data_IF_115284255621
#
_entry.id   IF_115284255621
#
_cell.length_a   1.000
_cell.length_b   1.000
_cell.length_c   1.000
_cell.angle_alpha   90.00
_cell.angle_beta   90.00
_cell.angle_gamma   90.00
#
_symmetry.space_group_name_H-M   'P 1'
#
loop_
_entity.id
_entity.type
_entity.pdbx_description
1 polymer ?
#
# COMPACT_ATOMS: atom_id res chain seq x y z
N UNK A 1 20.32 2.12 9.76
CA UNK A 1 19.42 1.17 8.76
C UNK A 1 19.72 2.02 7.61
N UNK A 2 19.30 1.97 6.01
CA UNK A 2 19.55 2.83 5.42
C UNK A 2 17.58 2.46 5.21
N UNK A 3 17.19 4.07 5.45
CA UNK A 3 15.80 4.39 5.14
C UNK A 3 14.68 3.81 4.16
N UNK A 4 15.42 3.05 3.04
CA UNK A 4 14.59 2.39 1.82
C UNK A 4 15.44 1.47 1.00
N UNK A 5 15.17 0.33 1.08
CA UNK A 5 15.99 -0.75 0.18
C UNK A 5 14.91 -1.72 -0.06
N UNK A 6 15.74 -2.48 -1.54
CA UNK A 6 14.67 -3.44 -2.56
C UNK A 6 15.94 -4.22 -2.46
N UNK A 7 15.74 -5.47 -2.33
CA UNK A 7 16.80 -6.81 -2.34
C UNK A 7 15.99 -7.71 -3.09
N UNK A 8 16.45 -7.96 -4.13
CA UNK A 8 16.54 -9.28 -5.04
C UNK A 8 17.03 -9.57 -5.80
N UNK A 9 18.43 -10.09 -5.08
CA UNK A 9 19.59 -10.50 -6.11
C UNK A 9 20.35 -11.57 -4.74
N UNK A 10 21.13 -12.12 -5.38
CA UNK A 10 21.79 -13.10 -4.95
C UNK A 10 22.98 -12.61 -3.73
N UNK A 11 23.67 -11.83 -4.22
CA UNK A 11 24.65 -11.01 -3.62
C UNK A 11 23.66 -9.97 -2.62
N UNK A 12 22.70 -9.56 -2.39
CA UNK A 12 21.62 -9.31 -1.36
C UNK A 12 21.20 -9.84 -0.35
N UNK A 13 21.12 -11.18 -1.18
CA UNK A 13 19.90 -11.91 -0.12
C UNK A 13 21.00 -13.66 -0.25
N UNK A 14 21.69 -12.82 0.94
CA UNK A 14 22.79 -14.03 1.21
C UNK A 14 22.58 -14.76 2.55
N UNK A 15 21.91 -16.49 2.29
CA UNK A 15 21.59 -17.55 3.16
C UNK A 15 21.97 -17.21 4.68
N UNK A 16 21.39 -17.21 5.82
CA UNK A 16 21.69 -17.10 6.89
C UNK A 16 22.07 -15.25 7.45
N UNK A 17 21.95 -14.45 6.31
CA UNK A 17 22.32 -13.12 7.01
C UNK A 17 20.79 -12.24 6.91
N UNK A 18 21.30 -11.71 8.00
CA UNK A 18 19.70 -10.53 8.55
C UNK A 18 19.92 -9.35 7.39
N UNK A 19 18.74 -9.06 6.67
CA UNK A 19 18.39 -8.52 6.15
C UNK A 19 17.62 -7.24 6.29
N UNK A 20 16.60 -7.15 7.68
CA UNK A 20 16.08 -6.08 8.12
C UNK A 20 15.77 -6.73 9.33
N UNK A 21 15.71 -5.21 10.03
CA UNK A 21 15.63 -5.28 11.80
C UNK A 21 14.98 -3.86 12.39
N UNK A 22 14.03 -4.07 13.45
CA UNK A 22 13.53 -2.95 14.03
C UNK A 22 12.60 -3.53 15.25
N UNK A 23 13.08 -2.37 15.92
CA UNK A 23 12.52 -2.99 17.89
C UNK A 23 10.78 -2.39 17.57
N UNK A 24 10.16 -1.83 16.29
CA UNK A 24 9.06 -1.33 16.47
C UNK A 24 8.18 -2.81 16.22
N UNK A 25 6.84 -2.61 16.61
CA UNK A 25 5.68 -3.21 16.42
C UNK A 25 5.37 -3.74 15.12
N UNK A 26 5.00 -4.86 14.62
CA UNK A 26 4.52 -4.83 12.83
C UNK A 26 3.39 -5.61 13.04
N UNK A 27 2.38 -4.98 11.90
CA UNK A 27 1.62 -5.68 11.61
C UNK A 27 1.37 -6.46 10.29
N UNK A 28 0.31 -6.89 9.99
CA UNK A 28 -0.26 -7.95 9.06
C UNK A 28 -1.31 -6.55 8.29
N UNK A 29 -0.90 -5.39 6.90
CA UNK A 29 -1.27 -4.41 6.75
C UNK A 29 -1.87 -4.86 5.28
N UNK A 30 -1.78 -5.60 4.10
CA UNK A 30 -2.17 -6.21 3.33
C UNK A 30 -1.57 -7.27 2.56
N UNK A 31 -2.79 -7.61 1.89
CA UNK A 31 -1.97 -9.12 1.20
C UNK A 31 -2.89 -9.31 -0.29
N UNK A 32 -2.21 -9.14 -1.21
CA UNK A 32 -2.80 -9.05 -2.36
C UNK A 32 -2.41 -10.00 -3.75
N UNK A 33 -3.81 -10.97 -4.12
CA UNK A 33 -3.78 -12.15 -5.02
C UNK A 33 -3.20 -12.11 -6.27
N UNK A 34 -3.33 -10.88 -6.65
CA UNK A 34 -3.12 -10.54 -8.38
C UNK A 34 -1.44 -10.99 -8.64
N UNK A 35 -0.91 -10.41 -7.77
CA UNK A 35 0.97 -9.83 -7.70
C UNK A 35 1.20 -10.01 -6.89
N UNK A 36 0.51 -11.25 -6.44
CA UNK A 36 1.25 -11.97 -4.52
C UNK A 36 2.26 -11.20 -3.66
N UNK A 37 1.62 -10.26 -3.44
CA UNK A 37 2.32 -9.11 -2.70
C UNK A 37 1.73 -9.45 -0.86
N UNK A 38 2.88 -9.51 0.09
CA UNK A 38 2.72 -9.06 1.17
C UNK A 38 2.94 -7.39 1.73
N UNK A 39 2.01 -6.99 2.27
CA UNK A 39 2.77 -5.54 3.26
C UNK A 39 2.89 -5.73 4.97
N UNK A 40 3.55 -5.90 5.77
CA UNK A 40 3.66 -5.80 7.18
C UNK A 40 3.86 -3.88 7.15
N UNK A 41 3.19 -3.45 8.44
CA UNK A 41 3.11 -2.07 8.54
C UNK A 41 3.84 -1.90 10.08
N UNK A 42 4.53 -1.32 10.20
CA UNK A 42 4.59 -0.12 11.81
C UNK A 42 3.77 0.81 11.40
N UNK A 43 3.01 1.12 12.47
CA UNK A 43 2.42 2.77 11.88
C UNK A 43 3.22 4.07 12.72
N UNK A 44 2.86 5.24 12.41
CA UNK A 44 3.50 6.30 13.12
C UNK A 44 2.30 6.55 14.40
N UNK A 45 2.59 7.50 15.38
CA UNK A 45 1.70 7.47 16.61
C UNK A 45 2.28 6.57 17.62
N UNK A 46 1.54 6.71 18.87
CA UNK A 46 2.21 5.88 20.01
C UNK A 46 1.65 4.39 20.00
N UNK A 47 2.59 3.82 20.21
CA UNK A 47 2.60 2.22 19.68
C UNK A 47 1.86 1.84 21.29
N UNK A 48 1.31 0.15 21.33
CA UNK A 48 0.92 -0.14 22.22
C UNK A 48 1.90 -0.51 23.87
N UNK A 49 3.36 0.25 23.70
CA UNK A 49 4.26 0.11 24.64
C UNK A 49 4.23 1.55 24.83
N UNK A 50 3.71 2.43 24.37
CA UNK A 50 4.07 3.83 25.42
C UNK A 50 5.20 4.41 24.09
N UNK A 51 5.00 3.77 22.91
CA UNK A 51 6.55 4.35 22.31
C UNK A 51 6.53 5.60 21.46
N UNK A 52 6.09 6.77 20.61
CA UNK A 52 5.85 7.32 19.88
C UNK A 52 6.75 7.93 18.55
N UNK A 53 5.71 7.08 17.48
CA UNK A 53 6.80 7.07 16.76
C UNK A 53 7.02 8.31 15.45
N UNK A 54 7.22 9.10 15.11
CA UNK A 54 6.79 9.99 13.96
C UNK A 54 6.62 9.44 12.27
N UNK A 55 7.45 8.45 12.23
CA UNK A 55 7.57 7.84 10.96
C UNK A 55 6.79 5.96 10.87
N UNK A 56 6.31 6.06 9.96
CA UNK A 56 5.53 4.83 9.15
C UNK A 56 6.83 4.18 9.04
N UNK A 57 6.95 2.66 8.68
CA UNK A 57 7.84 1.60 8.15
C UNK A 57 6.96 0.67 7.43
N UNK A 58 7.13 0.44 6.07
CA UNK A 58 6.57 -0.43 5.60
C UNK A 58 7.67 -1.16 4.68
N UNK A 59 7.41 -3.09 4.93
CA UNK A 59 7.72 -3.82 4.70
C UNK A 59 7.30 -4.59 3.79
N UNK A 60 7.88 -4.70 2.70
CA UNK A 60 7.04 -5.45 0.97
C UNK A 60 7.50 -6.56 0.80
N UNK A 61 7.21 -7.57 0.67
CA UNK A 61 7.38 -9.09 0.09
C UNK A 61 6.75 -9.21 -1.41
N UNK A 62 7.78 -9.62 -2.57
CA UNK A 62 7.01 -9.96 -3.61
C UNK A 62 7.91 -10.61 -4.62
N UNK A 63 7.51 -11.40 -5.84
CA UNK A 63 5.93 -11.84 -5.44
C UNK A 63 6.15 -13.05 -4.59
N UNK A 64 4.90 -13.27 -3.38
CA UNK A 64 5.24 -14.34 -2.58
C UNK A 64 4.36 -15.51 -3.03
N UNK A 65 4.98 -17.00 -2.84
CA UNK A 65 4.38 -18.24 -3.26
C UNK A 65 3.97 -18.25 -1.96
N UNK A 66 4.69 -18.52 -0.53
CA UNK A 66 3.66 -19.09 0.51
C UNK A 66 4.41 -18.04 1.65
N UNK A 67 3.48 -17.80 2.61
CA UNK A 67 3.68 -17.18 3.89
C UNK A 67 2.83 -18.29 5.00
N UNK A 68 3.46 -18.25 6.24
CA UNK A 68 3.17 -18.40 7.38
C UNK A 68 3.43 -17.26 8.62
N UNK A 69 2.70 -16.69 9.01
CA UNK A 69 2.71 -15.55 9.36
C UNK A 69 1.51 -15.21 11.07
N UNK A 70 2.31 -14.32 11.83
CA UNK A 70 1.02 -13.68 12.84
C UNK A 70 0.59 -12.83 12.59
N UNK A 71 -0.34 -12.44 12.79
CA UNK A 71 -1.53 -10.63 12.88
C UNK A 71 -0.27 -9.71 12.84
N UNK A 72 0.81 -9.78 14.61
CA UNK A 72 1.50 -8.89 14.27
C UNK A 72 2.83 -9.50 14.69
N UNK A 73 3.95 -8.65 15.17
CA UNK A 73 5.26 -8.89 15.40
C UNK A 73 5.64 -7.99 16.36
N UNK A 74 6.38 -7.73 17.64
CA UNK A 74 6.50 -7.02 18.82
C UNK A 74 8.17 -7.06 18.60
N UNK A 75 8.51 -6.42 17.92
CA UNK A 75 10.16 -6.02 17.39
C UNK A 75 9.99 -7.35 15.94
N UNK A 76 10.74 -7.19 14.80
CA UNK A 76 11.13 -7.92 13.58
C UNK A 76 12.27 -7.93 13.27
N UNK A 77 12.62 -9.32 13.09
CA UNK A 77 14.12 -9.37 12.41
C UNK A 77 13.75 -10.00 10.80
N UNK A 78 14.22 -9.39 9.88
CA UNK A 78 14.24 -10.59 9.06
C UNK A 78 15.55 -10.95 8.47
N UNK A 79 15.60 -12.36 8.35
CA UNK A 79 17.09 -12.97 8.07
C UNK A 79 16.54 -13.62 6.00
N UNK A 80 17.48 -13.82 5.75
CA UNK A 80 17.22 -14.60 4.76
C UNK A 80 17.81 -16.37 5.24
N UNK A 81 16.42 -17.27 5.27
CA UNK A 81 16.85 -18.79 6.31
C UNK A 81 18.18 -19.02 5.47
N UNK A 82 18.84 -20.22 6.24
CA UNK A 82 19.96 -21.24 6.17
C UNK A 82 19.30 -22.14 5.10
N UNK A 83 20.34 -22.65 3.98
CA UNK A 83 19.88 -23.96 3.27
C UNK A 83 19.29 -25.04 4.04
N UNK A 84 19.79 -25.30 5.41
CA UNK A 84 18.90 -26.57 5.84
C UNK A 84 17.53 -26.13 6.22
N UNK A 85 17.33 -24.79 6.76
CA UNK A 85 16.03 -24.14 6.86
C UNK A 85 15.41 -23.99 6.16
N UNK A 86 15.70 -23.50 4.71
CA UNK A 86 14.43 -23.02 3.65
C UNK A 86 14.26 -24.81 3.01
N UNK A 87 15.29 -25.98 2.87
CA UNK A 87 14.86 -26.91 2.36
C UNK A 87 13.79 -27.66 3.31
N UNK A 88 13.72 -27.57 4.77
CA UNK A 88 12.89 -28.01 5.95
C UNK A 88 11.99 -27.52 5.75
N UNK A 89 11.54 -25.83 4.96
CA UNK A 89 10.06 -24.92 5.22
C UNK A 89 9.68 -25.94 3.91
N UNK A 90 10.33 -25.66 2.65
CA UNK A 90 10.06 -26.23 1.60
C UNK A 90 9.58 -27.22 1.46
N UNK A 91 10.21 -28.42 2.16
CA UNK A 91 9.59 -30.05 2.20
C UNK A 91 8.22 -29.70 2.84
N UNK A 92 7.98 -28.96 4.18
CA UNK A 92 6.41 -28.91 4.59
C UNK A 92 5.77 -28.82 3.51
N UNK A 93 5.77 -28.39 2.61
CA UNK A 93 4.79 -27.80 1.49
C UNK A 93 4.74 -28.28 0.31
N UNK A 94 4.83 -29.36 -0.22
CA UNK A 94 4.90 -30.22 -0.93
C UNK A 94 3.75 -29.78 -2.29
N UNK A 95 2.61 -29.67 -2.19
CA UNK A 95 1.75 -29.39 -3.25
C UNK A 95 2.35 -27.71 -3.79
N UNK A 96 3.30 -26.90 -3.57
CA UNK A 96 3.36 -26.09 -4.21
C UNK A 96 4.81 -26.27 -4.67
N UNK A 97 4.83 -25.55 -6.24
CA UNK A 97 6.02 -25.37 -6.97
C UNK A 97 6.70 -24.16 -6.18
N UNK A 98 8.06 -24.05 -6.28
CA UNK A 98 8.99 -23.38 -6.12
C UNK A 98 9.54 -22.65 -7.18
N UNK A 99 9.54 -21.01 -7.62
CA UNK A 99 10.45 -21.02 -8.27
C UNK A 99 12.22 -21.14 -8.38
N UNK A 100 12.96 -20.65 -9.00
CA UNK A 100 14.47 -20.63 -8.45
C UNK A 100 14.51 -19.13 -7.80
N UNK A 101 14.11 -18.23 -8.12
CA UNK A 101 14.39 -17.27 -7.32
C UNK A 101 13.63 -17.08 -6.37
N UNK A 102 12.73 -17.88 -5.59
CA UNK A 102 12.23 -17.96 -4.19
C UNK A 102 13.29 -18.08 -3.11
N UNK A 103 13.26 -17.37 -2.32
CA UNK A 103 13.86 -16.98 -0.93
C UNK A 103 12.92 -17.72 -0.09
N UNK A 104 13.61 -18.18 1.12
CA UNK A 104 12.35 -18.50 2.43
C UNK A 104 13.30 -17.42 3.03
N UNK A 105 12.48 -16.41 3.71
CA UNK A 105 13.04 -14.96 5.17
C UNK A 105 11.76 -15.62 6.00
N UNK A 106 13.07 -16.08 7.07
CA UNK A 106 13.13 -16.17 8.40
C UNK A 106 12.18 -14.70 8.95
N UNK A 107 10.83 -14.58 9.91
CA UNK A 107 10.63 -13.56 10.28
C UNK A 107 10.14 -13.78 11.93
N UNK A 108 11.64 -13.54 12.51
CA UNK A 108 11.83 -13.49 13.77
C UNK A 108 11.44 -11.98 14.98
N UNK A 109 10.42 -12.77 15.83
CA UNK A 109 10.35 -12.02 16.84
C UNK A 109 9.70 -13.18 18.35
N UNK A 110 10.45 -12.06 19.31
CA UNK A 110 10.67 -12.55 20.60
C UNK A 110 10.64 -13.84 20.84
N UNK A 111 12.06 -14.56 20.09
CA UNK A 111 12.09 -16.25 20.09
C UNK A 111 11.57 -16.75 19.17
N UNK A 112 10.56 -16.30 18.24
CA UNK A 112 9.52 -17.53 17.78
C UNK A 112 9.80 -17.02 16.42
N UNK A 113 9.59 -17.72 14.98
CA UNK A 113 9.85 -17.66 13.89
C UNK A 113 9.16 -18.39 13.28
N UNK A 114 8.02 -17.59 12.18
CA UNK A 114 7.99 -17.31 10.63
C UNK A 114 8.50 -17.09 9.50
N UNK A 115 7.90 -17.62 8.44
CA UNK A 115 8.27 -17.22 7.29
C UNK A 115 7.49 -16.34 6.30
N UNK A 116 8.16 -16.20 5.39
CA UNK A 116 7.90 -15.66 4.06
C UNK A 116 8.51 -16.46 2.92
N UNK A 117 7.78 -16.86 1.83
CA UNK A 117 8.42 -17.89 0.71
C UNK A 117 7.90 -16.44 -0.49
N UNK A 118 9.07 -15.97 -0.75
CA UNK A 118 8.94 -14.85 -2.05
C UNK A 118 10.86 -14.33 -2.83
N UNK A 119 10.45 -14.05 -3.78
CA UNK A 119 11.72 -13.40 -4.46
C UNK A 119 12.55 -12.33 -4.06
N UNK A 120 11.55 -11.21 -3.53
CA UNK A 120 12.36 -10.26 -2.72
C UNK A 120 11.85 -9.38 -1.78
N UNK A 121 12.18 -8.58 -0.76
CA UNK A 121 11.57 -8.25 -0.10
C UNK A 121 12.95 -6.77 0.32
N UNK A 122 11.69 -5.59 0.60
CA UNK A 122 12.16 -4.35 0.39
C UNK A 122 11.66 -3.19 1.79
N UNK A 123 12.14 -2.34 1.88
CA UNK A 123 11.04 -1.71 3.00
C UNK A 123 11.21 -0.04 2.78
N UNK A 124 10.47 0.62 3.36
CA UNK A 124 10.45 1.89 3.30
C UNK A 124 9.82 2.83 4.88
N UNK A 125 11.18 3.16 5.44
CA UNK A 125 10.56 4.18 6.84
C UNK A 125 10.54 6.08 6.19
N UNK A 126 9.65 6.16 6.24
CA UNK A 126 9.27 7.99 6.49
C UNK A 126 8.24 8.27 6.93
N UNK A 127 7.79 9.39 6.84
CA UNK A 127 6.28 10.63 6.95
C UNK A 127 5.46 10.25 5.99
N UNK A 128 4.55 9.23 6.62
CA UNK A 128 3.31 9.33 5.51
C UNK A 128 2.34 10.25 5.72
N UNK A 129 2.19 10.90 4.34
CA UNK A 129 0.96 11.64 4.66
C UNK A 129 -0.43 11.27 5.41
N UNK A 130 -1.05 11.89 5.99
CA UNK A 130 -2.74 11.51 5.97
C UNK A 130 -3.43 10.93 4.39
N UNK A 131 -2.86 11.48 3.56
CA UNK A 131 -3.55 11.44 2.20
C UNK A 131 -2.91 9.90 0.81
N UNK A 132 -1.47 9.67 1.66
CA UNK A 132 -0.99 8.30 1.03
C UNK A 132 -1.06 7.40 1.71
N UNK A 133 -2.03 6.54 1.58
CA UNK A 133 -2.09 5.37 1.22
C UNK A 133 -0.99 4.45 1.67
N UNK A 134 0.13 4.56 1.32
CA UNK A 134 1.34 3.26 1.13
C UNK A 134 2.24 4.17 0.70
N UNK A 135 3.60 3.44 0.87
CA UNK A 135 4.80 3.95 -0.03
C UNK A 135 4.55 2.96 -1.38
N UNK A 136 4.17 2.26 -1.49
CA UNK A 136 4.06 0.94 -2.80
C UNK A 136 2.98 1.49 -3.20
N UNK A 137 1.55 1.62 -2.74
CA UNK A 137 0.74 2.48 -3.39
C UNK A 137 1.41 3.54 -4.69
N UNK A 138 1.08 2.75 -6.36
CA UNK A 138 1.85 3.20 -7.02
C UNK A 138 0.16 4.30 -7.92
N UNK A 139 0.83 5.48 -8.03
CA UNK A 139 -0.37 6.22 -9.37
C UNK A 139 -0.18 5.84 -10.14
N UNK A 140 -0.45 5.62 -11.60
CA UNK A 140 -0.64 5.15 -12.54
C UNK A 140 -0.52 6.81 -12.95
N UNK A 141 0.13 6.93 -13.72
CA UNK A 141 0.45 8.46 -14.81
C UNK A 141 -1.05 8.29 -15.63
N UNK A 142 -1.25 7.72 -16.38
CA UNK A 142 -2.13 7.48 -17.09
C UNK A 142 -4.02 6.98 -16.04
N UNK A 143 -4.44 6.81 -15.37
CA UNK A 143 -5.07 6.80 -14.45
C UNK A 143 -4.59 7.24 -13.15
N UNK A 144 -4.46 8.35 -13.10
CA UNK A 144 -4.61 8.94 -11.24
C UNK A 144 -5.30 9.22 -10.50
N UNK A 145 -6.17 8.08 -10.18
CA UNK A 145 -6.89 8.20 -9.29
C UNK A 145 -6.47 7.70 -7.88
N UNK A 146 -6.86 8.12 -7.31
CA UNK A 146 -7.00 8.20 -5.30
C UNK A 146 -6.65 6.12 -5.43
N UNK A 147 -5.71 5.59 -4.62
CA UNK A 147 -5.37 4.37 -5.06
C UNK A 147 -6.48 3.98 -3.65
N UNK A 148 -7.26 2.70 -4.77
CA UNK A 148 -8.44 2.47 -3.62
C UNK A 148 -7.98 1.22 -2.94
N UNK A 149 -6.45 0.79 -2.90
CA UNK A 149 -5.95 -0.45 -2.61
C UNK A 149 -4.78 -0.13 -2.01
N UNK A 150 -3.79 -0.66 -0.97
CA UNK A 150 -2.64 -0.55 -0.67
C UNK A 150 -1.29 -1.07 -1.63
N UNK A 151 -1.62 -2.20 -2.05
CA UNK A 151 -0.29 -3.04 -3.29
C UNK A 151 -0.45 -3.33 -4.24
N UNK A 152 -1.73 -2.30 -4.84
CA UNK A 152 -1.59 -1.84 -6.39
C UNK A 152 -2.35 -3.70 -6.43
N UNK A 153 -3.64 -3.52 -7.54
CA UNK A 153 -3.91 -4.60 -8.38
C UNK A 153 -5.81 -4.61 -7.98
N UNK A 154 -6.28 -5.92 -8.20
CA UNK A 154 -7.54 -6.46 -7.80
C UNK A 154 -8.27 -6.05 -6.27
N UNK A 155 -9.28 -5.11 -6.46
CA UNK A 155 -9.81 -4.55 -5.07
C UNK A 155 -11.15 -5.49 -5.12
N UNK A 156 -11.68 -5.64 -3.69
CA UNK A 156 -12.74 -7.16 -3.50
C UNK A 156 -13.99 -6.24 -4.71
N UNK A 157 -14.03 -5.27 -5.38
CA UNK A 157 -15.15 -5.03 -6.07
C UNK A 157 -15.93 -4.30 -5.80
N UNK A 158 -15.48 -3.29 -4.50
CA UNK A 158 -15.64 -1.98 -3.93
C UNK A 158 -16.06 -0.63 -4.22
N UNK A 159 -15.36 -0.69 -5.56
CA UNK A 159 -14.63 0.74 -6.22
C UNK A 159 -16.34 0.77 -7.43
N UNK A 160 -17.52 0.07 -7.26
CA UNK A 160 -18.32 0.11 -8.46
C UNK A 160 -19.27 1.02 -8.01
N UNK A 161 -19.27 2.21 -7.58
CA UNK A 161 -20.26 3.07 -7.95
C UNK A 161 -19.79 4.13 -9.64
N UNK A 162 -20.11 4.11 -10.23
CA UNK A 162 -20.05 5.38 -11.08
C UNK A 162 -19.84 6.92 -10.73
N UNK A 163 -19.71 7.43 -11.43
CA UNK A 163 -20.16 9.01 -10.74
C UNK A 163 -21.67 8.88 -11.19
N UNK A 164 -21.64 8.45 -11.78
CA UNK A 164 -23.41 8.68 -12.57
C UNK A 164 -24.56 7.85 -11.46
N UNK A 165 -24.03 7.06 -10.96
CA UNK A 165 -24.67 5.96 -9.78
C UNK A 165 -24.64 6.99 -8.46
N UNK A 166 -23.45 7.21 -8.17
CA UNK A 166 -23.22 8.00 -7.35
C UNK A 166 -24.41 9.61 -7.32
N UNK A 167 -24.59 10.13 -8.34
CA UNK A 167 -25.09 11.26 -8.52
C UNK A 167 -26.30 10.81 -8.67
N UNK A 168 -26.87 9.67 -8.75
CA UNK A 168 -28.51 8.90 -9.17
C UNK A 168 -28.70 8.84 -8.01
N UNK A 169 -27.87 7.95 -7.03
CA UNK A 169 -28.58 7.58 -5.22
C UNK A 169 -28.60 9.13 -4.99
N UNK A 170 -27.89 9.94 -4.69
CA UNK A 170 -27.97 11.13 -4.52
C UNK A 170 -29.13 11.98 -4.61
N UNK A 171 -29.25 11.84 -5.75
CA UNK A 171 -30.39 12.34 -6.82
C UNK A 171 -31.92 11.79 -6.48
N UNK A 172 -31.98 10.62 -6.57
CA UNK A 172 -33.08 9.65 -5.92
C UNK A 172 -33.71 9.89 -4.65
N UNK A 173 -33.33 11.39 -3.53
CA UNK A 173 -33.79 11.58 -2.63
C UNK A 173 -35.56 11.63 -2.85
N UNK A 174 -36.34 11.51 -2.47
CA UNK A 174 -38.00 12.24 -2.40
C UNK A 174 -38.24 13.19 -2.74
N UNK A 175 -39.26 13.89 -3.44
CA UNK A 175 -39.36 15.30 -3.72
C UNK A 175 -40.06 15.94 -2.63
N UNK A 176 -39.36 16.57 -1.74
CA UNK A 176 -39.61 17.63 -0.57
C UNK A 176 -38.85 17.38 0.32
N UNK A 177 -37.67 17.28 0.60
CA UNK A 177 -36.27 16.61 1.43
C UNK A 177 -35.49 18.28 0.92
N UNK A 178 -35.51 19.04 2.12
CA UNK A 178 -34.53 20.55 2.07
C UNK A 178 -33.59 19.87 2.15
N UNK A 179 -33.02 20.65 0.52
CA UNK A 179 -31.28 20.49 0.56
C UNK A 179 -30.84 21.69 0.51
N UNK A 180 -31.11 22.57 1.95
CA UNK A 180 -30.80 23.65 2.17
C UNK A 180 -29.66 23.16 3.20
N UNK A 181 -28.65 22.31 2.95
CA UNK A 181 -27.41 21.75 3.48
C UNK A 181 -26.25 21.48 2.50
N UNK A 182 -25.56 22.32 2.02
CA UNK A 182 -24.60 22.14 1.38
C UNK A 182 -23.34 21.80 1.95
N UNK A 183 -22.09 20.91 1.68
CA UNK A 183 -20.93 21.19 1.84
C UNK A 183 -19.86 21.34 0.59
N UNK A 184 -18.56 21.87 0.75
CA UNK A 184 -17.72 21.87 -0.34
C UNK A 184 -17.21 20.86 -0.15
N UNK A 185 -16.71 20.30 -1.11
CA UNK A 185 -15.73 19.23 -1.14
C UNK A 185 -14.73 19.98 -2.37
N UNK A 186 -13.29 19.01 -2.29
CA UNK A 186 -11.88 19.83 -2.57
C UNK A 186 -11.57 18.77 -3.91
N UNK A 187 -12.35 18.49 -5.37
CA UNK A 187 -11.86 17.78 -6.03
C UNK A 187 -10.38 17.72 -6.76
N UNK A 188 -9.41 16.62 -6.49
CA UNK A 188 -8.10 17.67 -7.28
C UNK A 188 -8.45 16.60 -8.52
N UNK A 189 -8.54 17.32 -9.66
CA UNK A 189 -8.92 17.67 -11.19
C UNK A 189 -7.19 17.03 -11.96
N UNK A 190 -6.92 15.82 -12.78
CA UNK A 190 -5.92 15.99 -13.49
C UNK A 190 -6.18 16.04 -15.19
N UNK A 191 -5.46 16.22 -16.24
CA UNK A 191 -5.71 16.39 -17.45
C UNK A 191 -4.51 15.55 -18.02
N UNK A 192 -4.94 14.61 -18.33
CA UNK A 192 -3.74 13.49 -19.36
C UNK A 192 -3.87 13.29 -20.65
N UNK A 193 -2.44 13.42 -21.22
CA UNK A 193 -2.72 13.41 -22.91
C UNK A 193 -2.34 12.08 -23.35
N UNK A 194 -3.30 11.15 -23.83
CA UNK A 194 -2.42 9.82 -24.05
C UNK A 194 -1.83 9.55 -25.04
N UNK A 195 -1.12 8.65 -25.71
CA UNK A 195 -0.03 8.43 -26.43
C UNK A 195 -0.42 8.49 -27.94
N UNK A 196 -1.97 8.66 -28.10
CA UNK A 196 -2.99 8.43 -29.30
C UNK A 196 -3.42 10.21 -29.63
N UNK A 197 -2.50 11.05 -28.66
CA UNK A 197 -3.05 12.55 -28.90
C UNK A 197 -4.11 12.46 -28.12
N UNK A 198 -5.12 11.81 -27.66
CA UNK A 198 -6.12 12.23 -26.37
C UNK A 198 -6.07 12.96 -25.57
N UNK A 199 -7.15 13.87 -24.88
CA UNK A 199 -6.74 14.24 -23.89
C UNK A 199 -7.87 14.49 -23.00
N UNK A 200 -7.45 13.87 -22.24
CA UNK A 200 -9.00 13.39 -20.82
C UNK A 200 -8.96 14.49 -19.91
N UNK A 201 -9.73 15.13 -18.71
CA UNK A 201 -9.96 15.58 -18.21
C UNK A 201 -10.62 14.90 -16.88
N UNK A 202 -10.35 14.48 -15.96
CA UNK A 202 -11.23 13.83 -15.01
C UNK A 202 -10.86 13.85 -13.35
N UNK A 203 -11.72 14.01 -12.40
CA UNK A 203 -11.57 13.35 -10.84
C UNK A 203 -10.21 12.67 -10.89
N UNK A 204 -9.48 13.02 -9.84
CA UNK A 204 -8.27 12.32 -9.04
C UNK A 204 -8.92 11.83 -8.07
N UNK A 205 -9.48 12.84 -7.33
CA UNK A 205 -9.67 12.06 -6.12
C UNK A 205 -10.13 13.05 -5.53
N UNK A 206 -11.49 13.06 -4.73
CA UNK A 206 -12.09 13.75 -3.96
C UNK A 206 -12.07 14.31 -2.28
N UNK A 207 -12.07 15.15 -1.96
CA UNK A 207 -11.30 15.46 -0.39
C UNK A 207 -12.25 16.38 0.41
N UNK A 208 -12.81 16.45 1.56
CA UNK A 208 -13.30 16.46 3.08
C UNK A 208 -12.81 18.20 3.08
N UNK A 209 -11.19 18.29 3.10
CA UNK A 209 -10.66 19.70 3.26
C UNK A 209 -9.37 20.15 2.45
N UNK A 210 -9.48 21.08 1.78
CA UNK A 210 -8.56 21.75 1.31
C UNK A 210 -7.02 21.01 0.91
N UNK A 211 -6.83 21.17 2.50
CA UNK A 211 -5.21 20.53 2.91
C UNK A 211 -5.24 19.30 2.93
N UNK A 212 -5.95 18.17 2.47
CA UNK A 212 -5.44 16.81 2.23
C UNK A 212 -5.59 16.61 0.05
N UNK A 213 -6.54 17.92 -0.40
CA UNK A 213 -6.81 18.29 -1.70
C UNK A 213 -4.82 18.69 -1.73
N UNK A 214 -4.48 19.36 -1.14
CA UNK A 214 -3.32 19.75 -1.74
C UNK A 214 -2.12 19.10 -1.40
N UNK A 215 -2.04 18.62 -0.32
CA UNK A 215 -1.28 17.23 -0.52
C UNK A 215 -1.78 16.12 -1.22
N UNK A 216 -2.66 15.81 -1.28
CA UNK A 216 -2.58 14.71 -2.93
C UNK A 216 -1.90 14.81 -4.27
N UNK A 217 -2.27 16.28 -4.34
CA UNK A 217 -2.35 16.84 -5.67
C UNK A 217 -0.56 17.00 -5.48
N UNK A 218 0.03 17.27 -4.73
CA UNK A 218 1.30 17.43 -4.18
C UNK A 218 1.84 16.05 -4.53
N UNK A 219 1.50 15.26 -4.01
CA UNK A 219 2.41 13.28 -4.24
C UNK A 219 1.93 13.66 -5.97
N UNK A 220 0.68 13.66 -6.59
CA UNK A 220 0.79 13.15 -8.28
C UNK A 220 1.20 14.42 -9.17
N UNK A 221 1.82 15.01 -8.60
CA UNK A 221 2.47 16.20 -9.16
C UNK A 221 4.08 15.99 -9.64
N UNK A 222 4.33 15.03 -9.17
CA UNK A 222 5.58 14.41 -9.55
C UNK A 222 5.46 13.74 -10.95
N UNK A 223 4.52 13.04 -11.18
CA UNK A 223 3.97 12.18 -12.40
C UNK A 223 2.78 12.74 -13.17
N UNK A 224 2.31 14.02 -13.17
CA UNK A 224 0.79 14.46 -13.63
C UNK A 224 1.26 16.05 -13.49
N UNK A 225 1.83 16.48 -14.38
CA UNK A 225 2.21 17.70 -14.53
C UNK A 225 0.91 18.84 -14.30
N UNK A 226 -0.09 18.43 -14.76
CA UNK A 226 -1.31 19.07 -15.55
C UNK A 226 -2.68 19.05 -14.18
N UNK A 227 -2.46 18.94 -13.41
CA UNK A 227 -3.27 19.08 -12.29
C UNK A 227 -3.89 20.07 -11.26
N UNK A 228 -5.21 20.10 -11.04
CA UNK A 228 -5.70 21.51 -10.09
C UNK A 228 -7.07 21.12 -9.03
N UNK A 229 -7.15 21.74 -8.12
CA UNK A 229 -7.97 21.86 -7.05
C UNK A 229 -9.55 22.72 -7.90
N UNK A 230 -10.55 21.82 -8.01
CA UNK A 230 -11.58 22.68 -7.91
C UNK A 230 -12.36 22.46 -6.58
N UNK A 231 -13.03 23.56 -6.13
CA UNK A 231 -13.94 23.56 -4.96
C UNK A 231 -15.42 22.91 -5.36
N UNK A 232 -16.09 21.94 -5.40
CA UNK A 232 -17.62 21.70 -5.30
C UNK A 232 -18.31 21.70 -4.50
N UNK A 233 -19.76 22.22 -4.27
CA UNK A 233 -20.55 22.32 -3.34
C UNK A 233 -21.53 20.83 -3.84
N UNK A 234 -21.61 19.95 -2.37
CA UNK A 234 -22.54 18.68 -2.43
C UNK A 234 -23.45 19.35 -1.27
N UNK A 235 -24.50 18.59 -1.91
CA UNK A 235 -25.90 18.46 -1.14
C UNK A 235 -25.77 17.30 -0.20
N UNK A 236 -26.44 17.56 1.43
CA UNK A 236 -25.81 16.85 2.14
C UNK A 236 -27.57 16.08 2.05
#
# INVERSE_FOLDING_TARGET
MTNRDWLNTDHQLIPGLEVFRSDRRFQLWAYSVSHSQLLLRSNAGEDRQGCSHETTIEVMFKPVTTVKIRDAYNGLAIRCATPEEAERIKTSTPSIEFLRDDRVFALETQGETDYVIAMAVGWHEDILSPTRLSFYAAIDPYEPRWPGTLLGGADAGFTIASAEELINSLSDSEPGQRRDHWRAVYVVMTKVTYPKGETESSGAGVFLSRADAEDFKALIQERVTDCWIEQLPIAI
#
